data_IF_402333967873
#
_entry.id   IF_402333967873
#
_cell.length_a   1.000
_cell.length_b   1.000
_cell.length_c   1.000
_cell.angle_alpha   90.00
_cell.angle_beta   90.00
_cell.angle_gamma   90.00
#
_symmetry.space_group_name_H-M   'P 1'
#
loop_
_entity.id
_entity.type
_entity.pdbx_description
1 polymer ?
#
# COMPACT_ATOMS: atom_id res chain seq x y z
N UNK A 1 -34.13 17.58 -10.20
CA UNK A 1 -33.73 16.30 -9.94
C UNK A 1 -33.61 15.69 -11.63
N UNK A 2 -32.13 14.78 -10.97
CA UNK A 2 -31.56 14.21 -12.15
C UNK A 2 -32.24 13.04 -12.45
N UNK A 3 -31.98 12.28 -13.47
CA UNK A 3 -32.43 10.93 -13.48
C UNK A 3 -31.15 9.72 -13.20
N UNK A 4 -31.61 8.73 -12.47
CA UNK A 4 -30.48 7.88 -11.88
C UNK A 4 -29.52 7.68 -13.49
N UNK A 5 -28.26 6.78 -13.18
CA UNK A 5 -27.68 6.54 -14.27
C UNK A 5 -27.80 4.86 -14.54
N UNK A 6 -27.48 4.28 -16.10
CA UNK A 6 -28.18 3.47 -16.30
C UNK A 6 -27.41 1.99 -15.65
N UNK A 7 -28.50 1.08 -15.04
CA UNK A 7 -27.68 -0.48 -14.50
C UNK A 7 -27.28 -1.54 -15.81
N UNK A 8 -26.01 -1.92 -15.89
CA UNK A 8 -25.03 -2.41 -16.48
C UNK A 8 -25.85 -4.22 -16.46
N UNK A 9 -26.82 -4.77 -17.01
CA UNK A 9 -27.09 -5.86 -17.30
C UNK A 9 -26.04 -6.96 -18.29
N UNK A 10 -25.57 -7.71 -17.88
CA UNK A 10 -24.69 -8.74 -19.10
C UNK A 10 -25.70 -9.37 -19.96
N UNK A 11 -25.88 -9.34 -21.57
CA UNK A 11 -26.68 -9.99 -21.89
C UNK A 11 -25.85 -10.74 -22.66
N UNK A 12 -25.82 -12.42 -22.42
CA UNK A 12 -25.24 -13.17 -22.85
C UNK A 12 -26.06 -13.96 -24.43
N UNK A 13 -25.66 -14.24 -25.34
CA UNK A 13 -26.27 -14.92 -26.45
C UNK A 13 -25.04 -14.76 -27.49
N UNK A 14 -24.70 -16.04 -28.08
CA UNK A 14 -24.12 -16.10 -29.30
C UNK A 14 -23.59 -17.62 -29.62
N UNK A 15 -24.23 -18.65 -30.11
CA UNK A 15 -24.31 -20.00 -30.34
C UNK A 15 -23.91 -19.88 -31.90
N UNK A 16 -22.47 -20.73 -32.17
CA UNK A 16 -22.09 -21.49 -33.20
C UNK A 16 -21.87 -22.51 -33.70
N UNK A 17 -22.65 -23.24 -34.51
CA UNK A 17 -22.70 -24.82 -35.06
C UNK A 17 -21.36 -25.54 -35.13
N UNK A 18 -21.52 -26.90 -34.78
CA UNK A 18 -20.16 -27.53 -34.93
C UNK A 18 -19.80 -28.42 -36.24
N UNK A 19 -19.12 -28.41 -36.25
CA UNK A 19 -18.35 -29.17 -37.87
C UNK A 19 -17.33 -30.11 -36.70
N UNK A 20 -17.32 -31.62 -37.74
CA UNK A 20 -16.61 -32.77 -37.06
C UNK A 20 -14.97 -32.78 -37.81
N UNK A 21 -13.86 -33.30 -37.23
CA UNK A 21 -12.98 -33.68 -37.47
C UNK A 21 -11.62 -32.99 -37.73
N UNK A 22 -11.22 -33.01 -36.33
CA UNK A 22 -9.51 -32.95 -36.16
C UNK A 22 -9.08 -33.68 -35.60
N UNK A 23 -8.04 -35.14 -35.72
CA UNK A 23 -7.47 -35.49 -34.71
C UNK A 23 -6.37 -34.30 -34.20
N UNK A 24 -6.36 -34.32 -32.84
CA UNK A 24 -5.45 -33.72 -31.78
C UNK A 24 -4.26 -34.64 -31.20
N UNK A 25 -3.20 -35.01 -31.02
CA UNK A 25 -2.38 -35.56 -30.51
C UNK A 25 -2.91 -35.46 -29.05
N UNK A 26 -2.29 -36.82 -28.14
CA UNK A 26 -3.06 -36.27 -26.58
C UNK A 26 -2.36 -35.59 -25.79
N UNK A 27 -3.07 -34.79 -24.75
CA UNK A 27 -3.41 -34.17 -23.94
C UNK A 27 -2.27 -34.41 -23.22
N UNK A 28 -1.74 -35.64 -22.80
CA UNK A 28 -0.32 -35.61 -22.39
C UNK A 28 0.91 -34.60 -22.73
N UNK A 29 1.13 -34.35 -23.79
CA UNK A 29 2.00 -33.81 -24.21
C UNK A 29 2.15 -32.02 -24.11
N UNK A 30 0.91 -31.84 -23.92
CA UNK A 30 0.73 -30.42 -23.61
C UNK A 30 0.66 -29.95 -21.93
N UNK A 31 0.08 -30.90 -21.39
CA UNK A 31 0.70 -30.85 -19.86
C UNK A 31 2.20 -30.71 -19.33
N UNK A 32 2.82 -31.45 -20.18
CA UNK A 32 4.20 -31.81 -19.74
C UNK A 32 5.21 -30.29 -20.76
N UNK A 33 4.77 -29.63 -21.24
CA UNK A 33 5.47 -28.51 -22.22
C UNK A 33 5.43 -27.57 -21.36
N UNK A 34 3.46 -27.34 -20.86
CA UNK A 34 3.47 -26.04 -19.94
C UNK A 34 4.06 -26.11 -18.53
N UNK A 35 4.52 -27.25 -17.99
CA UNK A 35 5.05 -27.31 -16.93
C UNK A 35 6.66 -26.86 -17.18
N UNK A 36 6.93 -27.06 -18.10
CA UNK A 36 8.88 -26.83 -18.45
C UNK A 36 8.84 -25.26 -18.96
N UNK A 37 8.05 -24.91 -19.10
CA UNK A 37 8.20 -23.50 -19.30
C UNK A 37 7.95 -22.29 -17.91
N UNK A 38 7.46 -23.16 -17.10
CA UNK A 38 7.93 -22.45 -15.26
C UNK A 38 9.16 -21.97 -15.76
N UNK A 39 9.82 -20.72 -16.20
CA UNK A 39 10.90 -19.67 -15.59
C UNK A 39 10.78 -20.13 -14.24
N UNK A 40 11.98 -20.55 -13.36
CA UNK A 40 12.43 -20.75 -12.49
C UNK A 40 11.71 -19.70 -11.18
N UNK A 41 10.72 -19.42 -11.14
CA UNK A 41 10.64 -18.51 -10.26
C UNK A 41 10.62 -18.95 -8.82
N UNK A 42 11.59 -17.37 -8.38
CA UNK A 42 11.90 -18.01 -6.91
C UNK A 42 10.26 -17.84 -5.91
N UNK A 43 10.62 -18.69 -4.72
CA UNK A 43 9.65 -19.36 -3.61
C UNK A 43 9.51 -17.93 -3.33
N UNK A 44 8.71 -17.33 -2.61
CA UNK A 44 8.51 -16.22 -1.42
C UNK A 44 9.61 -16.71 -0.67
N UNK A 45 9.32 -17.71 -0.25
CA UNK A 45 10.60 -17.90 0.97
C UNK A 45 11.63 -17.25 0.42
N UNK A 46 12.23 -17.59 -0.06
CA UNK A 46 13.80 -17.69 -1.04
C UNK A 46 13.62 -16.17 -1.30
N UNK A 47 12.78 -15.11 -1.64
CA UNK A 47 12.35 -13.72 -2.24
C UNK A 47 12.53 -13.54 -0.50
N UNK A 48 11.65 -13.63 0.10
CA UNK A 48 12.18 -13.01 1.91
C UNK A 48 13.27 -12.88 2.44
N UNK A 49 14.17 -13.92 2.06
CA UNK A 49 15.52 -14.10 2.64
C UNK A 49 16.32 -12.92 1.69
N UNK A 50 16.47 -13.26 0.49
CA UNK A 50 16.84 -12.27 -0.60
C UNK A 50 16.87 -10.74 0.37
N UNK A 51 15.29 -10.44 -0.01
CA UNK A 51 14.89 -8.55 0.36
C UNK A 51 15.29 -8.46 1.75
N UNK A 52 15.53 -9.64 2.66
CA UNK A 52 15.56 -9.32 4.66
C UNK A 52 17.33 -8.95 4.61
N UNK A 53 17.96 -9.57 3.48
CA UNK A 53 19.20 -9.36 3.08
C UNK A 53 19.53 -7.76 2.75
N UNK A 54 19.45 -7.85 1.54
CA UNK A 54 18.92 -6.36 0.49
C UNK A 54 18.98 -4.85 1.71
N UNK A 55 17.82 -5.44 2.90
CA UNK A 55 17.13 -4.28 3.74
C UNK A 55 18.23 -4.23 4.52
N UNK A 56 18.93 -5.48 4.96
CA UNK A 56 20.16 -5.24 6.55
C UNK A 56 20.95 -4.47 5.62
N UNK A 57 21.31 -4.51 4.28
CA UNK A 57 22.98 -3.97 4.22
C UNK A 57 22.56 -2.52 3.50
N UNK A 58 20.89 -1.98 2.99
CA UNK A 58 20.53 -0.81 3.03
C UNK A 58 20.75 0.46 4.74
N UNK A 59 20.48 -0.91 5.52
CA UNK A 59 20.30 -0.12 7.35
C UNK A 59 21.93 -0.46 7.44
N UNK A 60 22.32 -1.26 6.69
CA UNK A 60 24.22 -0.92 7.89
C UNK A 60 24.61 0.35 6.94
N UNK A 61 24.35 0.42 5.76
CA UNK A 61 25.34 1.40 4.93
C UNK A 61 24.21 2.96 5.16
N UNK A 62 22.93 2.74 6.36
CA UNK A 62 22.41 3.90 6.58
C UNK A 62 22.07 4.82 5.55
N UNK A 63 21.37 4.05 4.68
CA UNK A 63 20.35 4.40 3.36
C UNK A 63 18.73 4.05 3.98
N UNK A 64 18.72 3.32 4.86
CA UNK A 64 17.37 3.00 5.57
C UNK A 64 17.91 3.24 7.11
N UNK A 65 16.90 4.13 7.60
CA UNK A 65 16.81 4.59 9.11
C UNK A 65 15.41 4.02 9.47
N UNK A 66 15.08 3.31 10.85
CA UNK A 66 13.98 3.73 11.64
C UNK A 66 13.92 4.03 12.73
N UNK A 67 13.22 5.19 13.36
CA UNK A 67 12.77 5.53 14.57
C UNK A 67 11.87 5.00 15.02
N UNK A 68 11.75 5.01 16.07
CA UNK A 68 10.57 4.73 17.14
C UNK A 68 9.63 6.00 17.84
N UNK A 69 8.40 5.48 17.71
CA UNK A 69 7.84 6.82 17.81
C UNK A 69 7.41 6.49 19.29
N UNK A 70 6.99 7.57 19.81
CA UNK A 70 6.10 6.60 21.53
C UNK A 70 5.00 6.25 21.86
N UNK A 71 4.13 6.13 20.79
CA UNK A 71 2.86 5.57 20.49
C UNK A 71 2.35 4.72 19.25
N UNK A 72 1.51 4.18 19.10
CA UNK A 72 0.74 3.11 18.00
C UNK A 72 -0.68 2.92 18.05
N UNK A 73 -1.53 2.85 17.21
CA UNK A 73 -3.05 2.50 16.82
C UNK A 73 -3.25 1.81 17.90
N UNK A 74 -4.57 2.08 18.74
CA UNK A 74 -4.79 0.99 19.63
C UNK A 74 -4.23 1.28 20.84
N UNK A 75 -3.18 1.73 21.18
CA UNK A 75 -2.66 2.60 22.27
C UNK A 75 -3.80 3.06 23.45
N UNK A 76 -4.59 3.63 22.54
CA UNK A 76 -6.03 4.50 22.70
C UNK A 76 -7.16 3.89 22.30
N UNK A 77 -8.07 3.42 23.16
CA UNK A 77 -9.36 2.59 22.53
C UNK A 77 -9.70 3.22 21.14
N UNK A 78 -9.78 4.42 20.86
CA UNK A 78 -10.31 5.51 20.44
C UNK A 78 -9.48 5.30 18.41
N UNK A 79 -8.20 4.62 18.63
CA UNK A 79 -7.54 4.37 17.56
C UNK A 79 -7.09 3.04 16.97
N UNK A 80 -7.94 2.13 17.46
CA UNK A 80 -7.50 0.64 17.17
C UNK A 80 -8.45 0.39 15.84
N UNK A 81 -7.81 -0.13 14.97
CA UNK A 81 -7.93 -0.33 13.43
C UNK A 81 -8.04 1.10 12.60
N UNK A 82 -7.25 2.22 13.25
CA UNK A 82 -7.07 3.48 12.82
C UNK A 82 -6.38 3.63 11.41
N UNK A 83 -5.23 2.34 11.30
CA UNK A 83 -4.36 2.77 10.33
C UNK A 83 -4.91 3.88 9.02
N UNK A 84 -6.48 3.33 8.39
CA UNK A 84 -7.11 3.77 7.20
C UNK A 84 -7.22 5.06 7.54
N UNK A 85 -7.31 5.80 8.70
CA UNK A 85 -7.70 6.90 8.82
C UNK A 85 -6.44 7.81 9.58
N UNK A 86 -5.16 6.96 9.80
CA UNK A 86 -3.88 7.63 10.47
C UNK A 86 -3.13 7.79 9.01
N UNK A 87 -2.94 7.07 8.25
CA UNK A 87 -2.19 7.11 7.04
C UNK A 87 -2.36 8.26 6.11
N UNK A 88 -3.85 8.66 5.64
CA UNK A 88 -3.84 9.61 5.41
C UNK A 88 -3.99 11.12 5.14
N UNK A 89 -4.09 10.96 7.21
CA UNK A 89 -3.96 12.32 7.60
C UNK A 89 -2.50 12.42 7.96
N UNK A 90 -1.65 11.50 8.18
CA UNK A 90 0.01 12.12 7.84
C UNK A 90 0.23 12.33 6.70
N UNK A 91 -0.33 11.85 5.77
CA UNK A 91 -0.25 12.67 4.31
C UNK A 91 -0.58 14.06 4.61
N UNK A 92 -1.87 14.19 4.69
CA UNK A 92 -2.11 15.67 5.04
C UNK A 92 -1.79 16.48 5.66
N UNK A 93 -1.00 15.96 6.87
CA UNK A 93 -0.21 16.87 7.57
C UNK A 93 1.35 17.18 6.81
N UNK A 94 1.54 16.30 6.26
CA UNK A 94 2.76 16.56 5.32
C UNK A 94 2.44 17.77 4.19
N UNK A 95 1.30 17.63 3.98
CA UNK A 95 1.44 18.56 2.83
C UNK A 95 0.62 19.89 3.30
N UNK A 96 -0.02 20.03 4.29
CA UNK A 96 -0.03 21.37 4.51
C UNK A 96 0.60 21.91 5.16
N UNK A 97 1.97 21.15 6.10
CA UNK A 97 2.80 22.12 6.33
C UNK A 97 3.40 22.80 5.06
N UNK A 98 5.12 23.35 5.25
CA UNK A 98 6.00 23.61 4.54
C UNK A 98 7.35 22.59 4.39
N UNK A 99 7.32 21.51 5.37
CA UNK A 99 8.24 20.84 5.79
C UNK A 99 8.16 19.08 5.91
N UNK A 100 8.71 18.70 6.58
CA UNK A 100 8.31 17.09 6.51
C UNK A 100 7.85 17.17 8.07
N UNK A 101 6.73 16.46 7.68
CA UNK A 101 5.74 15.97 8.78
C UNK A 101 6.32 15.73 10.34
N UNK A 102 5.98 16.02 11.28
CA UNK A 102 7.59 15.94 12.67
C UNK A 102 6.67 14.70 13.23
N UNK A 103 7.52 13.70 14.24
CA UNK A 103 7.04 12.81 15.04
C UNK A 103 5.70 13.11 15.81
N UNK A 104 6.30 14.12 16.39
CA UNK A 104 5.07 14.80 17.46
C UNK A 104 3.98 15.25 16.63
N UNK A 105 3.98 15.42 15.28
CA UNK A 105 2.50 15.71 14.24
C UNK A 105 2.24 14.34 14.07
N UNK A 106 2.96 13.40 14.13
CA UNK A 106 2.25 11.86 13.53
C UNK A 106 1.51 11.14 14.64
N UNK A 107 2.85 11.43 16.24
CA UNK A 107 1.54 11.01 17.47
C UNK A 107 0.53 11.35 17.54
N UNK A 108 0.37 13.01 17.32
CA UNK A 108 -0.62 13.80 17.81
C UNK A 108 -1.92 12.75 16.88
N UNK A 109 -1.71 12.39 15.20
CA UNK A 109 -2.58 12.33 14.70
C UNK A 109 -3.01 10.66 14.82
N UNK A 110 -2.31 10.04 15.74
CA UNK A 110 -2.48 8.30 16.11
C UNK A 110 -3.82 8.23 17.50
N UNK A 111 -2.93 9.42 18.41
CA UNK A 111 -3.23 9.40 19.67
C UNK A 111 -4.84 10.37 19.63
N UNK A 112 -5.09 11.34 18.91
CA UNK A 112 -5.84 12.25 19.08
C UNK A 112 -6.43 12.41 17.57
N UNK A 113 -6.03 13.06 16.93
CA UNK A 113 -6.97 13.48 15.61
C UNK A 113 -7.53 11.98 15.08
N UNK A 114 -6.81 11.21 14.76
CA UNK A 114 -7.70 9.88 14.23
C UNK A 114 -8.93 9.59 15.07
N UNK A 115 -8.95 9.56 16.61
CA UNK A 115 -10.08 9.14 17.06
C UNK A 115 -11.65 9.83 16.82
N UNK A 116 -11.26 11.08 16.56
CA UNK A 116 -12.84 11.63 16.49
C UNK A 116 -13.17 11.38 14.72
N UNK A 117 -12.26 11.50 13.85
CA UNK A 117 -12.40 11.35 12.35
C UNK A 117 -13.16 9.49 12.42
N UNK A 118 -12.46 8.98 13.03
CA UNK A 118 -12.36 7.51 13.25
C UNK A 118 -14.07 7.15 14.09
N UNK A 119 -14.37 7.93 14.60
CA UNK A 119 -15.80 7.73 15.19
C UNK A 119 -17.09 8.00 14.30
N UNK A 120 -16.57 8.96 13.76
CA UNK A 120 -17.52 10.15 12.42
C UNK A 120 -17.79 9.20 11.32
N UNK A 121 -16.88 8.70 10.93
CA UNK A 121 -16.88 7.88 9.65
C UNK A 121 -17.92 6.40 10.08
N UNK A 122 -17.14 6.05 11.12
CA UNK A 122 -17.90 4.54 11.62
C UNK A 122 -19.83 4.93 11.69
N UNK A 123 -19.67 6.08 12.74
CA UNK A 123 -21.03 6.35 12.86
C UNK A 123 -21.84 6.67 11.27
N UNK A 124 -21.54 7.41 10.10
CA UNK A 124 -21.78 7.61 9.12
C UNK A 124 -21.91 6.15 8.47
N UNK A 125 -21.43 5.07 8.49
CA UNK A 125 -21.15 3.59 7.73
C UNK A 125 -21.77 2.88 8.63
N UNK A 126 -22.47 3.34 9.81
CA UNK A 126 -23.05 2.29 10.73
C UNK A 126 -22.29 1.17 10.64
N UNK A 127 -21.05 1.10 11.34
CA UNK A 127 -19.85 0.16 11.78
C UNK A 127 -20.19 0.43 13.20
N UNK A 128 -20.87 -0.94 13.55
CA UNK A 128 -20.11 -1.05 14.86
C UNK A 128 -18.46 -1.59 15.56
N UNK A 129 -17.99 -1.02 17.05
CA UNK A 129 -16.82 -1.55 17.30
C UNK A 129 -15.63 -0.91 16.44
N UNK A 130 -14.60 -2.45 16.20
CA UNK A 130 -13.81 -2.09 15.55
C UNK A 130 -13.71 -2.56 14.30
N UNK A 131 -14.61 -2.82 13.42
CA UNK A 131 -15.20 -3.04 11.80
C UNK A 131 -13.72 -2.44 10.98
N UNK A 132 -13.30 -2.97 9.80
CA UNK A 132 -12.03 -2.41 9.46
C UNK A 132 -13.42 -1.52 8.24
N UNK A 133 -12.21 -0.74 7.86
CA UNK A 133 -12.89 0.32 7.18
C UNK A 133 -12.35 0.30 5.37
N UNK A 134 -13.45 0.60 4.65
CA UNK A 134 -12.77 0.29 3.22
C UNK A 134 -12.09 1.93 2.92
N UNK A 135 -10.89 2.17 2.37
CA UNK A 135 -9.94 2.90 1.84
C UNK A 135 -10.68 4.22 1.16
N UNK A 136 -11.46 3.39 0.37
CA UNK A 136 -12.60 4.71 -0.43
C UNK A 136 -13.09 5.66 0.13
N UNK A 137 -13.78 5.18 1.41
CA UNK A 137 -14.57 5.51 1.92
C UNK A 137 -14.06 7.11 3.06
N UNK A 138 -13.11 6.83 3.75
CA UNK A 138 -12.18 7.72 4.07
C UNK A 138 -11.35 8.44 3.19
N UNK A 139 -11.17 7.87 2.38
CA UNK A 139 -10.62 9.12 1.25
C UNK A 139 -11.79 10.00 1.01
N UNK A 140 -13.05 9.89 0.33
CA UNK A 140 -13.87 10.67 0.65
C UNK A 140 -14.43 11.00 1.54
N UNK A 141 -14.31 11.03 2.50
CA UNK A 141 -14.20 11.56 4.05
C UNK A 141 -13.33 12.73 3.89
N UNK A 142 -12.31 12.46 3.83
CA UNK A 142 -10.88 13.47 3.81
C UNK A 142 -10.90 14.68 2.85
N UNK A 143 -11.69 14.15 1.52
CA UNK A 143 -12.46 15.62 0.60
C UNK A 143 -13.53 16.04 1.09
N UNK A 144 -14.36 15.45 1.52
CA UNK A 144 -15.28 16.07 1.77
C UNK A 144 -15.75 17.34 3.27
N UNK A 145 -14.15 16.86 3.95
CA UNK A 145 -14.14 17.86 5.06
C UNK A 145 -12.78 18.69 5.00
N UNK A 146 -12.15 18.52 3.40
CA UNK A 146 -11.23 19.15 3.18
C UNK A 146 -9.58 19.43 3.62
N UNK A 147 -9.58 18.47 4.20
CA UNK A 147 -8.56 17.42 5.04
C UNK A 147 -7.69 17.10 3.74
N UNK A 148 -8.00 16.48 2.99
CA UNK A 148 -6.98 16.92 1.63
C UNK A 148 -7.91 16.98 0.68
N UNK A 149 -7.03 17.78 -0.36
CA UNK A 149 -8.00 18.64 -1.29
C UNK A 149 -7.82 17.25 -2.45
N UNK A 150 -8.93 17.47 -3.89
CA UNK A 150 -9.63 17.42 -5.01
C UNK A 150 -8.31 17.53 -5.98
N UNK A 151 -8.13 18.73 -6.11
CA UNK A 151 -6.89 19.03 -6.95
C UNK A 151 -5.62 18.38 -6.16
N UNK A 152 -5.46 18.21 -5.02
CA UNK A 152 -4.25 17.16 -4.35
C UNK A 152 -3.79 15.93 -4.92
N UNK A 153 -5.13 15.40 -5.37
CA UNK A 153 -5.43 13.80 -5.80
C UNK A 153 -4.78 13.55 -6.44
N UNK A 154 -3.53 13.07 -7.05
CA UNK A 154 -3.04 12.65 -8.55
C UNK A 154 -3.32 11.49 -8.98
N UNK A 155 -3.86 10.39 -7.81
CA UNK A 155 -4.09 9.31 -9.06
C UNK A 155 -4.13 7.97 -7.45
N UNK A 156 -4.61 6.89 -8.22
CA UNK A 156 -4.59 5.67 -7.22
C UNK A 156 -4.14 4.23 -8.38
N UNK A 157 -3.23 3.65 -7.85
CA UNK A 157 -2.53 2.50 -8.28
C UNK A 157 -2.81 1.41 -7.75
N UNK A 158 -2.88 -0.27 -7.50
CA UNK A 158 -2.91 -1.02 -7.03
C UNK A 158 -1.76 -2.65 -8.26
N UNK A 159 -2.19 -3.59 -7.67
CA UNK A 159 -2.14 -4.72 -8.04
C UNK A 159 -1.46 -5.78 -7.18
N UNK A 160 -0.58 -6.59 -8.29
CA UNK A 160 0.39 -7.38 -6.85
C UNK A 160 1.61 -6.64 -6.43
N UNK A 161 2.22 -6.89 -5.10
CA UNK A 161 2.97 -5.88 -4.68
C UNK A 161 4.27 -6.68 -4.60
N UNK A 162 4.10 -8.23 -4.92
CA UNK A 162 5.43 -8.28 -5.12
C UNK A 162 5.80 -8.42 -6.49
N UNK A 163 5.20 -8.21 -7.45
CA UNK A 163 5.35 -7.62 -8.93
C UNK A 163 6.51 -6.08 -9.18
N UNK A 164 7.13 -6.65 -9.76
CA UNK A 164 8.38 -5.33 -10.18
C UNK A 164 7.78 -4.07 -10.71
N UNK A 165 7.09 -4.30 -11.71
CA UNK A 165 6.55 -2.95 -12.58
C UNK A 165 5.41 -2.74 -11.94
N UNK A 166 4.29 -3.08 -11.14
CA UNK A 166 3.55 -2.90 -10.11
C UNK A 166 3.92 -1.82 -9.02
N UNK A 167 5.18 -1.99 -8.72
CA UNK A 167 5.92 -1.00 -7.32
C UNK A 167 6.38 -0.45 -8.29
N UNK A 168 7.22 -0.30 -9.16
CA UNK A 168 7.83 0.47 -10.08
C UNK A 168 6.74 1.85 -10.35
N UNK A 169 5.21 1.51 -10.64
CA UNK A 169 4.31 2.51 -11.37
C UNK A 169 3.71 2.89 -10.45
N UNK A 170 3.59 2.43 -8.59
CA UNK A 170 3.54 2.76 -7.38
C UNK A 170 4.44 4.09 -7.59
N UNK A 171 5.49 3.78 -7.35
CA UNK A 171 6.70 4.85 -7.10
C UNK A 171 6.86 5.84 -7.93
N UNK A 172 6.96 5.75 -9.08
CA UNK A 172 6.18 6.74 -10.31
C UNK A 172 5.84 7.62 -9.54
N UNK A 173 3.93 7.17 -9.49
CA UNK A 173 2.96 7.91 -9.57
C UNK A 173 3.42 8.97 -8.22
N UNK A 174 3.92 8.14 -7.20
CA UNK A 174 4.58 8.65 -5.84
C UNK A 174 5.45 9.79 -6.00
N UNK A 175 6.49 9.40 -7.05
CA UNK A 175 7.77 10.33 -7.07
C UNK A 175 7.42 11.74 -7.76
N UNK A 176 6.59 11.24 -8.82
CA UNK A 176 6.14 12.07 -10.34
C UNK A 176 5.36 12.39 -10.58
N UNK A 177 3.92 11.75 -10.38
CA UNK A 177 2.72 12.03 -11.08
C UNK A 177 2.98 11.12 -12.16
N UNK A 178 1.81 10.78 -13.07
CA UNK A 178 2.16 10.54 -14.31
C UNK A 178 2.43 11.10 -15.36
N UNK A 179 2.47 12.22 -15.35
CA UNK A 179 3.30 12.83 -16.56
C UNK A 179 4.85 13.59 -15.94
N UNK A 180 5.21 13.42 -14.77
CA UNK A 180 6.13 14.52 -14.41
C UNK A 180 5.63 15.52 -13.46
N UNK A 181 4.54 15.31 -13.44
CA UNK A 181 4.30 17.47 -13.23
C UNK A 181 4.18 17.51 -11.39
N UNK A 182 4.62 16.09 -10.92
CA UNK A 182 4.93 16.26 -9.36
C UNK A 182 6.55 15.86 -9.10
N UNK A 183 7.69 16.01 -9.86
CA UNK A 183 8.98 15.68 -9.31
C UNK A 183 9.46 16.37 -8.12
N UNK A 184 9.09 17.84 -8.71
CA UNK A 184 9.87 19.02 -7.56
C UNK A 184 9.01 19.35 -7.09
N UNK A 185 7.72 18.39 -6.43
CA UNK A 185 6.28 18.77 -5.36
C UNK A 185 6.85 17.63 -4.80
N UNK A 186 6.45 18.34 -3.39
CA UNK A 186 6.20 17.13 -2.12
C UNK A 186 4.35 16.20 -2.35
N UNK A 187 4.89 15.18 -1.97
CA UNK A 187 3.59 13.98 -1.87
C UNK A 187 3.58 13.36 -1.14
N UNK A 188 2.70 12.45 -1.22
CA UNK A 188 2.16 11.02 -0.05
C UNK A 188 1.24 10.22 -0.43
N UNK A 189 1.30 9.06 0.14
CA UNK A 189 0.62 8.08 -0.40
C UNK A 189 0.21 7.58 1.21
N UNK A 190 -1.30 7.18 1.32
CA UNK A 190 -1.68 5.93 1.83
C UNK A 190 -1.29 4.24 0.76
N UNK A 191 -0.51 3.11 1.21
CA UNK A 191 -0.72 2.10 0.91
C UNK A 191 -1.38 0.76 1.73
N UNK A 192 -2.56 0.69 0.92
CA UNK A 192 -3.53 -0.35 1.85
C UNK A 192 -2.89 -1.91 1.06
N UNK A 193 -2.32 -2.66 2.22
CA UNK A 193 -1.82 -4.01 1.94
C UNK A 193 -2.25 -4.79 3.12
N UNK A 194 -2.95 -6.42 2.82
CA UNK A 194 -3.83 -6.93 3.58
C UNK A 194 -4.31 -5.68 4.37
N UNK A 195 -4.25 -6.33 5.91
CA UNK A 195 -5.39 -5.50 6.60
C UNK A 195 -4.85 -4.45 7.08
N UNK A 196 -3.94 -3.72 6.50
CA UNK A 196 -3.18 -2.57 7.15
C UNK A 196 -3.17 -1.14 5.60
N UNK A 197 -3.03 -0.46 6.68
CA UNK A 197 -2.26 0.98 5.59
C UNK A 197 -0.90 1.53 6.54
N UNK A 198 -0.57 1.56 5.74
CA UNK A 198 0.88 2.94 6.07
C UNK A 198 0.59 3.91 5.25
N UNK A 199 1.32 5.09 5.30
CA UNK A 199 1.82 6.28 5.02
C UNK A 199 3.07 6.68 4.63
N UNK A 200 3.19 6.81 3.01
CA UNK A 200 4.70 7.36 2.38
C UNK A 200 4.56 8.82 2.42
N UNK A 201 5.72 9.49 2.64
CA UNK A 201 5.93 10.90 2.26
C UNK A 201 7.36 11.00 2.09
N UNK A 202 7.19 11.86 0.49
CA UNK A 202 8.19 12.96 0.19
C UNK A 202 8.76 13.40 0.56
N UNK A 203 9.56 13.43 1.44
CA UNK A 203 10.50 14.56 2.03
C UNK A 203 11.87 15.41 1.20
N UNK A 204 11.18 16.69 1.31
CA UNK A 204 12.05 17.64 0.78
C UNK A 204 13.76 17.58 1.72
N UNK A 205 14.64 17.37 1.52
CA UNK A 205 16.37 17.62 1.62
C UNK A 205 16.98 18.28 1.42
N UNK A 206 16.79 19.42 0.97
CA UNK A 206 17.32 20.64 0.23
C UNK A 206 17.71 20.55 -1.30
N UNK A 207 18.56 20.97 -2.50
CA UNK A 207 19.63 20.83 -3.68
C UNK A 207 18.44 20.24 -4.33
N UNK A 208 17.66 19.86 -4.26
CA UNK A 208 16.35 19.18 -5.13
C UNK A 208 16.24 17.93 -5.10
N UNK A 209 16.64 17.44 -4.18
CA UNK A 209 16.84 16.11 -3.21
C UNK A 209 15.65 15.79 -2.52
N UNK A 210 15.30 14.77 -2.72
CA UNK A 210 14.13 14.22 -1.54
C UNK A 210 14.73 12.52 -0.69
N UNK A 211 13.99 12.84 0.34
CA UNK A 211 14.04 11.25 1.09
C UNK A 211 13.02 11.11 1.30
N UNK A 212 12.77 9.89 1.73
CA UNK A 212 10.76 9.51 1.57
C UNK A 212 10.92 8.63 3.13
N UNK A 213 10.06 9.00 3.75
CA UNK A 213 9.55 8.67 4.88
C UNK A 213 8.59 7.59 4.92
N UNK A 214 8.04 6.64 5.30
CA UNK A 214 7.28 5.56 5.72
C UNK A 214 7.12 5.48 6.82
N UNK A 215 5.48 5.46 7.32
CA UNK A 215 5.11 5.39 8.60
C UNK A 215 4.10 4.30 9.17
N UNK A 216 4.40 3.54 9.94
CA UNK A 216 3.36 2.41 10.16
C UNK A 216 3.34 2.57 11.51
N UNK A 217 1.83 2.59 11.95
CA UNK A 217 1.27 2.88 12.50
C UNK A 217 0.86 1.94 13.78
N UNK A 218 1.20 0.37 13.22
CA UNK A 218 1.10 -0.49 13.95
C UNK A 218 2.01 -0.93 15.21
N UNK A 219 1.82 -1.49 16.39
CA UNK A 219 3.11 -1.32 17.30
C UNK A 219 3.88 -2.96 16.77
N UNK A 220 5.09 -2.03 16.79
CA UNK A 220 6.25 -2.69 16.77
C UNK A 220 7.70 -2.90 17.87
N UNK A 221 8.32 -4.00 18.75
CA UNK A 221 9.12 -3.57 19.10
C UNK A 221 10.26 -3.22 18.49
N UNK A 222 10.86 -2.70 17.31
CA UNK A 222 12.06 -2.28 16.64
C UNK A 222 11.62 -0.75 16.69
N UNK A 223 12.89 -0.37 17.80
CA UNK A 223 13.01 0.86 18.24
C UNK A 223 14.38 0.94 19.12
N UNK A 224 15.13 2.01 18.95
CA UNK A 224 16.41 2.15 20.04
C UNK A 224 15.83 2.16 21.93
N UNK A 225 14.10 2.41 22.03
CA UNK A 225 13.98 2.58 23.47
C UNK A 225 13.97 0.51 23.74
N UNK A 226 14.48 0.18 24.36
CA UNK A 226 14.52 -1.46 24.66
C UNK A 226 13.29 -1.54 25.10
N UNK A 227 12.76 -2.45 24.84
CA UNK A 227 11.34 -3.16 25.62
C UNK A 227 10.10 -2.27 25.14
N UNK A 228 10.08 -1.48 24.84
CA UNK A 228 8.96 -0.44 24.12
C UNK A 228 8.57 -0.88 22.96
N UNK A 229 6.67 -1.06 22.54
CA UNK A 229 5.81 -1.04 21.74
C UNK A 229 5.91 0.18 21.53
N UNK A 230 5.53 0.26 19.71
CA UNK A 230 5.71 1.32 18.99
C UNK A 230 5.76 1.79 18.28
N UNK A 231 4.75 2.62 17.44
CA UNK A 231 4.52 2.71 15.74
C UNK A 231 6.46 3.23 15.10
N UNK A 232 6.36 3.20 13.87
CA UNK A 232 7.72 3.46 13.12
C UNK A 232 7.58 4.42 12.45
N UNK A 233 8.78 4.91 12.52
CA UNK A 233 9.57 6.09 11.00
C UNK A 233 10.29 5.88 10.65
N UNK A 234 10.46 5.39 9.02
CA UNK A 234 11.28 4.41 8.26
C UNK A 234 11.89 5.34 6.91
N UNK A 235 12.55 6.01 7.33
CA UNK A 235 13.53 6.90 6.33
C UNK A 235 14.49 6.12 5.52
N UNK A 236 13.89 6.42 4.22
CA UNK A 236 14.76 5.70 2.97
C UNK A 236 15.55 7.05 2.15
N UNK A 237 16.43 6.64 1.90
CA UNK A 237 17.75 8.11 1.49
C UNK A 237 16.98 8.92 0.16
N UNK A 238 16.56 7.62 -0.73
CA UNK A 238 16.05 8.12 -2.27
C UNK A 238 14.92 6.94 -2.63
N UNK A 239 14.47 7.36 -3.37
CA UNK A 239 13.40 5.81 -4.37
C UNK A 239 14.19 4.64 -4.41
N UNK A 240 15.15 4.22 -4.57
CA UNK A 240 15.69 2.77 -4.81
C UNK A 240 15.83 2.18 -2.98
N UNK A 241 15.89 2.80 -1.99
CA UNK A 241 16.21 2.44 -0.97
C UNK A 241 14.50 2.31 -0.44
N UNK A 242 13.76 3.37 -0.70
CA UNK A 242 12.10 3.08 -0.48
C UNK A 242 12.15 1.62 -1.24
N UNK A 243 11.88 1.65 -2.20
CA UNK A 243 11.88 0.03 -3.19
C UNK A 243 12.33 -0.51 -2.69
N UNK A 244 13.40 -1.15 -1.59
CA UNK A 244 13.79 -2.39 -1.31
C UNK A 244 13.13 -1.97 0.57
N UNK A 245 12.87 -1.46 0.96
CA UNK A 245 12.02 -1.18 2.08
C UNK A 245 10.64 -1.45 1.95
N UNK A 246 9.91 -1.31 0.42
CA UNK A 246 8.69 -1.37 0.26
C UNK A 246 8.79 -3.49 0.24
N UNK A 247 9.78 -3.66 -0.76
CA UNK A 247 10.01 -5.10 -0.93
C UNK A 247 10.13 -6.03 0.24
N UNK A 248 11.18 -5.67 0.69
CA UNK A 248 10.82 -6.34 2.54
C UNK A 248 9.67 -6.42 3.46
N UNK A 249 8.97 -5.50 3.46
CA UNK A 249 7.60 -4.90 4.34
C UNK A 249 6.64 -5.64 3.45
N UNK A 250 6.40 -6.36 2.42
CA UNK A 250 5.83 -6.61 1.80
C UNK A 250 5.92 -8.39 2.30
N UNK A 251 7.17 -8.94 2.09
CA UNK A 251 7.48 -9.96 2.06
C UNK A 251 7.12 -10.30 4.14
N UNK A 252 7.75 -9.25 4.36
CA UNK A 252 7.33 -9.55 5.86
C UNK A 252 6.51 -9.68 6.48
N UNK A 253 4.82 -9.46 5.62
CA UNK A 253 3.82 -9.99 5.73
C UNK A 253 2.86 -11.04 5.83
N UNK A 254 3.72 -11.66 4.84
CA UNK A 254 3.12 -12.41 4.32
C UNK A 254 3.15 -14.17 5.28
N UNK A 255 2.02 -14.42 5.70
CA UNK A 255 1.98 -15.67 6.63
C UNK A 255 2.53 -17.25 5.97
N UNK A 256 2.78 -18.17 6.69
CA UNK A 256 3.20 -19.32 5.90
C UNK A 256 2.38 -19.69 4.88
N UNK A 257 0.83 -19.70 4.91
CA UNK A 257 0.09 -20.12 3.97
C UNK A 257 -0.29 -19.40 3.23
N UNK A 258 0.11 -17.51 3.35
CA UNK A 258 0.09 -16.70 2.10
C UNK A 258 1.07 -17.37 0.97
N UNK A 259 2.48 -18.02 2.04
CA UNK A 259 3.68 -17.98 1.01
C UNK A 259 3.44 -19.21 0.38
N UNK A 260 3.10 -20.48 0.58
CA UNK A 260 2.58 -21.81 0.07
C UNK A 260 1.24 -21.37 -1.01
N UNK A 261 0.28 -20.04 -0.80
CA UNK A 261 -0.79 -20.16 -1.92
C UNK A 261 0.28 -19.59 -2.85
N UNK A 262 0.91 -18.49 -2.64
CA UNK A 262 1.47 -17.71 -3.74
C UNK A 262 2.77 -18.24 -4.45
N UNK A 263 3.25 -19.38 -3.64
CA UNK A 263 4.29 -19.89 -4.40
C UNK A 263 3.51 -21.12 -5.42
N UNK A 264 2.12 -21.72 -5.39
CA UNK A 264 1.58 -22.78 -5.93
C UNK A 264 0.80 -22.15 -6.91
N UNK A 265 0.00 -20.62 -7.48
CA UNK A 265 -0.87 -19.80 -7.64
C UNK A 265 0.19 -18.69 -8.67
N UNK A 266 -0.11 -18.35 -9.89
CA UNK A 266 0.12 -17.59 -10.43
C UNK A 266 -0.35 -16.42 -10.51
N UNK A 267 -0.54 -15.23 -10.92
CA UNK A 267 -1.42 -13.54 -10.06
C UNK A 267 -2.22 -13.99 -11.43
N UNK A 268 -3.42 -13.55 -10.92
CA UNK A 268 -4.62 -13.69 -12.05
C UNK A 268 -5.64 -11.96 -11.39
N UNK A 269 -5.52 -11.14 -12.24
CA UNK A 269 -6.22 -9.86 -11.75
C UNK A 269 -7.74 -9.92 -11.46
N UNK A 270 -8.47 -11.16 -12.19
CA UNK A 270 -9.77 -11.23 -11.90
C UNK A 270 -10.06 -11.77 -10.48
N UNK A 271 -8.82 -12.49 -9.88
CA UNK A 271 -9.03 -12.96 -8.27
C UNK A 271 -8.29 -12.16 -7.83
N UNK A 272 -8.13 -10.46 -7.89
CA UNK A 272 -7.34 -9.94 -6.97
C UNK A 272 -7.77 -9.84 -5.66
N UNK A 273 -9.29 -9.42 -5.65
CA UNK A 273 -10.26 -9.56 -4.25
C UNK A 273 -9.56 -10.60 -3.04
N UNK A 274 -9.10 -11.57 -3.96
CA UNK A 274 -9.09 -13.16 -2.92
C UNK A 274 -7.45 -13.14 -2.72
N UNK A 275 -6.58 -12.48 -3.49
CA UNK A 275 -5.07 -12.51 -3.47
C UNK A 275 -4.06 -11.53 -2.67
N UNK A 276 -3.41 -12.92 -1.77
CA UNK A 276 -3.06 -12.10 -1.16
C UNK A 276 -1.86 -11.36 -0.91
N UNK A 277 -1.53 -11.04 -2.50
CA UNK A 277 -0.60 -10.03 -3.26
C UNK A 277 -1.17 -8.95 -3.26
N UNK A 278 -2.60 -8.65 -3.43
CA UNK A 278 -3.26 -6.98 -3.35
C UNK A 278 -2.65 -6.21 -2.86
N UNK A 279 -2.68 -5.14 -3.36
CA UNK A 279 -2.28 -3.63 -2.86
C UNK A 279 -3.00 -2.59 -3.30
N UNK A 280 -3.21 -1.90 -2.36
CA UNK A 280 -4.20 -0.49 -3.22
C UNK A 280 -3.16 0.60 -2.66
N UNK A 281 -2.80 2.01 -3.48
CA UNK A 281 -2.34 3.27 -3.02
C UNK A 281 -2.87 4.24 -3.73
N UNK A 282 -3.26 5.40 -2.79
CA UNK A 282 -3.68 6.25 -3.33
C UNK A 282 -2.76 7.42 -3.08
N UNK A 283 -2.20 8.52 -3.73
CA UNK A 283 -1.47 9.24 -4.24
C UNK A 283 -2.16 10.62 -4.27
N UNK A 284 -1.08 11.45 -3.47
CA UNK A 284 -1.38 13.19 -3.06
C UNK A 284 -0.35 13.66 -3.23
N UNK A 285 -0.06 15.14 -3.93
CA UNK A 285 0.74 15.78 -4.15
C UNK A 285 0.39 17.25 -3.99
N UNK A 286 1.47 18.18 -3.29
CA UNK A 286 1.30 19.83 -3.47
C UNK A 286 1.10 20.57 -4.91
N UNK A 287 0.28 21.41 -4.64
CA UNK A 287 -0.29 21.84 -5.86
C UNK A 287 0.43 22.81 -6.25
#
# INVERSE_FOLDING_TARGET
>A
IQPPPPSFTAAAAGGAVARPGSLHPPDQVRYKEERLVRKERLSIRKMRDKYTHEYQMHRQNKKIQVFGLNTYQGRYNGSTNGCTVISPLVVANHLRSSHAVSDRTIEDVIDSQCISILRDIRSKLQLEGAALIIPSDVHDYMVDHKLLKQDQFVGATGGNIIDKQHMIDFLKLLESGEKGEHKNKRSGAALFFREHVISMVKVPIGGGQFAYDLVDSLPSSTGQLSGKMGATRTRCKDLTSLFVCLRWYACKKFSESNCTYIDRNEWDESMADFDPRVFQSFVWADC
#
